data_IF_722876065828
#
_entry.id   IF_722876065828
#
_cell.length_a   1.000
_cell.length_b   1.000
_cell.length_c   1.000
_cell.angle_alpha   90.00
_cell.angle_beta   90.00
_cell.angle_gamma   90.00
#
_symmetry.space_group_name_H-M   'P 1'
#
loop_
_entity.id
_entity.type
_entity.pdbx_description
1 polymer ?
#
# COMPACT_ATOMS: atom_id res chain seq x y z
N UNK A 1 59.84 -55.72 16.46
CA UNK A 1 59.83 -54.39 15.88
C UNK A 1 58.83 -53.79 15.02
N UNK A 2 58.38 -53.36 15.72
CA UNK A 2 57.28 -52.03 14.63
C UNK A 2 56.15 -51.51 15.82
N UNK A 3 56.42 -50.31 16.28
CA UNK A 3 55.83 -49.38 17.06
C UNK A 3 55.31 -48.62 16.03
N UNK A 4 53.92 -48.55 16.12
CA UNK A 4 53.01 -47.55 15.37
C UNK A 4 52.84 -46.38 16.36
N UNK A 5 53.25 -45.40 16.61
CA UNK A 5 53.28 -44.18 17.67
C UNK A 5 51.84 -43.13 16.34
N UNK A 6 50.59 -43.32 16.90
CA UNK A 6 49.48 -42.22 16.48
C UNK A 6 50.19 -40.93 17.12
N UNK A 7 50.01 -40.01 15.59
CA UNK A 7 50.14 -38.54 16.35
C UNK A 7 48.95 -37.86 17.18
N UNK A 8 48.86 -37.37 18.44
CA UNK A 8 47.61 -36.74 19.09
C UNK A 8 47.61 -35.88 17.53
N UNK A 9 46.55 -35.67 16.77
CA UNK A 9 45.61 -34.53 15.92
C UNK A 9 45.56 -33.29 16.80
N UNK A 10 45.96 -32.40 16.61
CA UNK A 10 46.00 -31.27 17.43
C UNK A 10 44.26 -30.63 17.38
N UNK A 11 44.09 -30.62 18.78
CA UNK A 11 42.62 -30.57 19.11
C UNK A 11 42.58 -28.99 18.85
N UNK A 12 43.49 -28.16 18.73
CA UNK A 12 43.25 -26.65 18.90
C UNK A 12 42.79 -26.22 17.02
N UNK A 13 42.77 -27.55 16.64
CA UNK A 13 42.23 -27.13 14.84
C UNK A 13 41.14 -26.92 14.65
N UNK A 14 40.15 -27.70 15.09
CA UNK A 14 38.69 -27.81 15.34
C UNK A 14 37.80 -26.36 15.79
N UNK A 15 38.55 -26.27 16.69
CA UNK A 15 37.71 -24.90 17.42
C UNK A 15 38.24 -23.32 16.68
N UNK A 16 38.61 -23.22 15.58
CA UNK A 16 38.81 -22.70 14.92
C UNK A 16 38.07 -22.44 13.36
N UNK A 17 37.76 -23.81 13.29
CA UNK A 17 36.47 -23.84 11.82
C UNK A 17 35.18 -23.64 12.35
N UNK A 18 34.82 -23.81 13.55
CA UNK A 18 33.59 -22.63 13.77
C UNK A 18 33.42 -21.11 14.25
N UNK A 19 34.88 -20.63 13.88
CA UNK A 19 34.42 -19.12 14.03
C UNK A 19 34.64 -18.34 12.51
N UNK A 20 34.56 -19.82 11.26
CA UNK A 20 35.09 -18.89 9.92
C UNK A 20 33.26 -19.23 9.22
N UNK A 21 32.52 -19.80 10.00
CA UNK A 21 30.99 -20.39 9.58
C UNK A 21 30.53 -18.78 9.45
N UNK A 22 29.95 -18.36 7.89
CA UNK A 22 29.38 -17.02 7.92
C UNK A 22 27.86 -17.24 8.71
N UNK A 23 27.92 -15.92 9.58
CA UNK A 23 26.55 -15.92 9.81
C UNK A 23 25.53 -16.15 9.24
N UNK A 24 24.64 -17.36 9.14
CA UNK A 24 24.17 -17.71 8.14
C UNK A 24 22.61 -16.52 8.68
N UNK A 25 22.48 -15.87 7.60
CA UNK A 25 21.26 -14.78 8.22
C UNK A 25 19.67 -15.63 7.47
N UNK A 26 19.17 -15.66 8.66
CA UNK A 26 17.81 -16.88 8.30
C UNK A 26 17.11 -15.07 7.76
N UNK A 27 15.91 -15.91 6.84
CA UNK A 27 14.33 -15.45 6.53
C UNK A 27 13.57 -15.11 7.64
N UNK A 28 13.34 -14.11 8.61
CA UNK A 28 12.53 -13.83 9.61
C UNK A 28 11.35 -12.99 9.65
N UNK A 29 10.71 -13.39 10.18
CA UNK A 29 9.57 -12.34 10.36
C UNK A 29 9.77 -11.36 11.95
N UNK A 30 9.43 -10.51 12.36
CA UNK A 30 9.53 -9.96 13.71
C UNK A 30 8.01 -8.63 13.51
N UNK A 31 7.20 -8.30 14.46
CA UNK A 31 6.18 -8.11 14.80
C UNK A 31 6.51 -6.42 15.46
N UNK A 32 6.07 -5.82 15.44
CA UNK A 32 6.30 -4.49 16.11
C UNK A 32 5.32 -4.12 16.68
N UNK A 33 5.19 -4.18 18.17
CA UNK A 33 4.18 -4.57 19.70
C UNK A 33 3.81 -2.72 20.23
N UNK A 34 3.38 -2.36 20.42
CA UNK A 34 2.58 -1.21 21.31
C UNK A 34 2.45 -1.52 22.50
N UNK A 35 2.47 -1.41 23.65
CA UNK A 35 2.22 -1.67 24.92
C UNK A 35 1.64 -0.23 25.88
N UNK A 36 0.70 0.15 25.65
CA UNK A 36 -0.32 1.24 26.24
C UNK A 36 -0.15 1.59 27.78
N UNK A 37 0.33 0.10 28.51
CA UNK A 37 -0.07 0.36 29.56
C UNK A 37 -1.27 0.34 30.40
N UNK A 38 -2.57 0.01 29.82
CA UNK A 38 -3.60 0.49 29.87
C UNK A 38 -4.04 2.00 29.72
N UNK A 39 -3.51 2.74 29.15
CA UNK A 39 -3.73 4.32 28.27
C UNK A 39 -4.29 4.10 27.14
N UNK A 40 -5.58 4.78 27.23
CA UNK A 40 -6.29 4.72 26.04
C UNK A 40 -5.29 5.79 24.88
N UNK A 41 -5.03 5.25 23.47
CA UNK A 41 -4.07 6.02 22.88
C UNK A 41 -5.11 5.97 21.74
N UNK A 42 -5.16 7.02 20.83
CA UNK A 42 -5.65 7.15 19.01
C UNK A 42 -4.85 7.12 18.25
N UNK A 43 -3.29 7.80 18.28
CA UNK A 43 -2.43 8.61 17.87
C UNK A 43 -0.57 7.89 18.20
N UNK A 44 0.33 7.16 17.07
CA UNK A 44 1.19 6.80 17.20
C UNK A 44 2.37 7.57 16.36
N UNK A 45 3.28 7.78 16.63
CA UNK A 45 4.34 7.91 16.30
C UNK A 45 5.81 7.15 15.87
N UNK A 46 6.75 7.34 15.56
CA UNK A 46 8.08 6.97 16.22
C UNK A 46 9.06 6.44 15.00
N UNK A 47 10.24 5.90 15.08
CA UNK A 47 11.07 5.74 15.10
C UNK A 47 11.74 4.67 15.15
N UNK A 48 11.81 3.42 14.33
CA UNK A 48 12.56 1.82 14.62
C UNK A 48 13.92 1.99 14.19
N UNK A 49 15.16 1.93 15.06
CA UNK A 49 16.07 2.56 14.40
C UNK A 49 16.81 0.50 14.39
N UNK A 50 17.40 -0.07 13.31
CA UNK A 50 18.18 -1.41 12.97
C UNK A 50 19.51 -1.52 13.24
N UNK A 51 20.29 -2.28 13.32
CA UNK A 51 21.46 -2.74 14.25
C UNK A 51 21.99 -3.09 12.51
N UNK A 52 22.94 -2.62 12.28
CA UNK A 52 24.01 -3.00 10.92
C UNK A 52 23.99 -4.60 10.65
N UNK A 53 23.42 -4.75 9.39
CA UNK A 53 23.58 -6.05 9.08
C UNK A 53 22.01 -6.38 8.79
N UNK A 54 21.21 -6.15 9.38
CA UNK A 54 19.83 -6.23 9.57
C UNK A 54 19.20 -5.64 8.37
N UNK A 55 18.66 -6.65 6.98
CA UNK A 55 18.13 -6.16 5.77
C UNK A 55 16.43 -6.59 5.57
N UNK A 56 15.92 -5.55 5.80
CA UNK A 56 14.28 -5.87 5.57
C UNK A 56 14.05 -5.93 4.67
N UNK A 57 12.87 -6.48 4.02
CA UNK A 57 12.56 -7.33 1.99
C UNK A 57 11.34 -6.26 1.95
N UNK A 58 10.58 -6.74 3.37
CA UNK A 58 9.12 -6.08 3.28
C UNK A 58 8.52 -5.36 4.62
N UNK A 59 7.70 -4.37 4.91
CA UNK A 59 7.10 -4.04 5.80
C UNK A 59 5.81 -4.25 5.52
N UNK A 60 4.88 -4.92 6.73
CA UNK A 60 3.58 -5.38 6.37
C UNK A 60 2.67 -4.50 7.54
N UNK A 61 1.49 -3.84 6.67
CA UNK A 61 0.71 -3.37 7.71
C UNK A 61 -0.87 -4.09 8.13
N UNK A 62 -1.04 -5.33 7.42
CA UNK A 62 -1.86 -5.95 8.01
C UNK A 62 -1.70 -6.69 9.24
N UNK A 63 -2.88 -6.81 10.17
CA UNK A 63 -4.03 -6.69 11.41
C UNK A 63 -3.07 -5.68 12.35
N UNK A 64 -2.49 -4.18 11.86
CA UNK A 64 -2.30 -3.07 12.96
C UNK A 64 -3.35 -2.48 13.73
N UNK A 65 -2.97 -2.01 14.29
CA UNK A 65 -3.98 -1.45 15.30
C UNK A 65 -4.11 -0.40 15.17
N UNK A 66 -3.06 0.77 13.85
CA UNK A 66 -3.31 1.73 13.41
C UNK A 66 -3.74 1.55 12.43
N UNK A 67 -5.60 2.38 12.08
CA UNK A 67 -6.00 2.48 11.14
C UNK A 67 -5.77 3.33 9.67
N UNK A 68 -5.25 4.28 9.94
CA UNK A 68 -4.86 5.57 9.36
C UNK A 68 -3.56 5.45 9.28
N UNK A 69 -2.72 5.67 8.31
CA UNK A 69 -1.39 5.90 8.09
C UNK A 69 -1.32 7.73 7.83
N UNK A 70 -0.65 8.20 8.41
CA UNK A 70 -0.30 9.38 8.40
C UNK A 70 1.10 9.48 7.17
N UNK A 71 2.28 8.35 8.10
CA UNK A 71 3.37 7.98 7.58
C UNK A 71 3.34 6.75 7.44
N UNK A 72 3.10 5.85 6.30
CA UNK A 72 2.87 4.27 6.42
C UNK A 72 4.71 3.96 6.94
N UNK A 73 5.11 2.92 7.23
CA UNK A 73 6.15 2.25 7.52
C UNK A 73 7.22 2.19 6.53
N UNK A 74 7.97 2.84 5.89
CA UNK A 74 8.44 2.76 5.28
C UNK A 74 10.31 2.67 5.84
N UNK A 75 11.33 1.93 5.10
CA UNK A 75 12.89 1.94 5.28
C UNK A 75 13.41 2.94 4.34
N UNK A 76 13.91 3.91 5.81
CA UNK A 76 14.93 5.09 4.56
C UNK A 76 16.36 4.69 5.72
N UNK A 77 17.35 4.12 5.00
CA UNK A 77 19.07 3.67 5.56
C UNK A 77 18.27 2.49 6.48
N UNK A 78 18.92 3.01 7.72
CA UNK A 78 18.91 2.04 8.96
C UNK A 78 17.49 2.47 9.97
N UNK A 79 16.82 3.02 9.11
CA UNK A 79 15.51 3.39 10.11
C UNK A 79 14.17 3.43 9.53
N UNK A 80 13.18 3.36 10.57
CA UNK A 80 11.33 2.94 9.56
C UNK A 80 10.97 3.81 10.72
N UNK A 81 10.90 4.97 10.09
CA UNK A 81 9.66 6.12 10.15
C UNK A 81 8.18 5.62 10.22
N UNK A 82 7.35 5.63 11.38
CA UNK A 82 5.95 5.55 10.59
C UNK A 82 4.95 6.40 12.08
N UNK A 83 3.70 6.90 11.19
CA UNK A 83 2.73 7.70 12.06
C UNK A 83 1.79 7.15 11.96
N UNK A 84 0.27 7.21 12.15
CA UNK A 84 -1.09 7.24 12.32
C UNK A 84 -1.90 7.39 13.40
N UNK A 85 -3.11 7.37 12.82
CA UNK A 85 -4.33 7.45 13.66
C UNK A 85 -5.15 6.15 13.81
N UNK A 86 -5.85 6.29 14.89
CA UNK A 86 -6.78 5.03 15.10
C UNK A 86 -8.14 5.86 15.92
N UNK A 87 -9.14 6.37 14.95
CA UNK A 87 -10.25 6.77 15.39
C UNK A 87 -10.48 5.52 16.46
N UNK A 88 -11.87 6.14 17.87
CA UNK A 88 -11.75 5.30 19.05
C UNK A 88 -11.09 4.78 19.92
N UNK A 89 -9.82 4.91 19.66
CA UNK A 89 -9.01 4.60 20.53
C UNK A 89 -8.43 3.21 20.51
N UNK A 90 -7.46 3.11 21.19
CA UNK A 90 -6.83 0.80 21.57
C UNK A 90 -6.20 1.50 22.90
N UNK A 91 -6.18 0.03 23.83
CA UNK A 91 -5.17 -0.05 24.85
C UNK A 91 -4.60 -1.76 24.68
N UNK A 92 -4.28 -1.84 25.80
CA UNK A 92 -3.33 -3.14 26.48
C UNK A 92 -1.95 -3.31 25.20
N UNK A 93 -1.45 -4.00 24.90
CA UNK A 93 -0.34 -4.63 23.83
C UNK A 93 -0.97 -4.92 22.71
N UNK A 94 -0.50 -4.22 21.42
CA UNK A 94 -1.48 -4.36 20.05
C UNK A 94 0.07 -4.36 19.10
N UNK A 95 -0.45 -5.18 17.93
CA UNK A 95 0.49 -4.44 16.47
C UNK A 95 0.43 -3.79 15.84
N UNK A 96 1.47 -3.37 15.64
CA UNK A 96 0.89 -2.09 14.81
C UNK A 96 2.04 -2.12 13.83
N UNK A 97 2.75 -3.21 13.44
CA UNK A 97 3.58 -3.27 11.56
C UNK A 97 4.23 -4.55 11.77
N UNK A 98 4.75 -5.42 10.90
CA UNK A 98 5.71 -6.57 10.98
C UNK A 98 6.48 -6.23 10.16
N UNK A 99 7.74 -6.60 9.63
CA UNK A 99 9.00 -6.54 9.21
C UNK A 99 9.44 -7.84 8.88
N UNK A 100 9.41 -8.22 7.42
CA UNK A 100 10.33 -9.40 6.85
C UNK A 100 11.28 -9.25 6.47
N UNK A 101 12.42 -10.26 6.76
CA UNK A 101 13.84 -9.96 6.10
C UNK A 101 14.68 -10.68 6.48
N UNK A 102 16.34 -10.39 6.30
CA UNK A 102 17.27 -11.39 6.77
C UNK A 102 18.03 -11.02 7.58
N UNK A 103 17.51 -11.42 8.98
CA UNK A 103 17.61 -11.34 10.62
C UNK A 103 17.78 -12.38 11.33
N UNK A 104 18.41 -12.36 12.46
CA UNK A 104 18.61 -13.63 13.49
C UNK A 104 17.83 -13.04 15.02
N UNK A 105 17.63 -14.44 15.46
CA UNK A 105 16.77 -13.71 16.91
C UNK A 105 17.51 -12.93 17.63
N UNK A 106 18.98 -12.68 17.59
CA UNK A 106 20.07 -11.89 18.61
C UNK A 106 20.21 -10.44 17.67
N UNK A 107 19.97 -10.25 16.31
CA UNK A 107 19.62 -8.88 15.92
C UNK A 107 18.60 -8.01 16.96
N UNK A 108 17.54 -8.47 17.09
CA UNK A 108 16.30 -7.39 17.45
C UNK A 108 16.75 -7.26 18.75
N UNK A 109 17.78 -7.73 19.55
CA UNK A 109 18.27 -6.75 20.85
C UNK A 109 18.87 -5.41 20.43
N UNK A 110 19.34 -5.64 19.58
CA UNK A 110 20.39 -4.48 18.63
C UNK A 110 19.01 -3.21 18.39
N UNK A 111 18.29 -3.43 18.29
CA UNK A 111 16.60 -2.33 17.68
C UNK A 111 16.39 -1.58 18.36
N UNK A 112 16.13 -0.55 18.20
CA UNK A 112 16.07 0.59 19.08
C UNK A 112 14.68 1.74 18.07
N UNK A 113 13.93 1.83 19.46
CA UNK A 113 12.97 3.16 19.44
C UNK A 113 12.86 4.28 19.26
N UNK A 114 13.15 5.47 18.37
CA UNK A 114 13.57 6.76 19.06
C UNK A 114 12.25 7.48 18.57
N UNK A 115 12.24 8.67 19.82
CA UNK A 115 11.29 9.46 19.14
C UNK A 115 9.51 8.77 19.26
N UNK A 116 9.44 7.97 19.90
CA UNK A 116 8.26 7.25 20.14
C UNK A 116 7.20 8.34 20.96
N UNK A 117 6.03 8.91 20.54
CA UNK A 117 5.11 9.27 21.23
C UNK A 117 3.46 8.80 20.70
N UNK A 118 2.85 8.49 21.58
CA UNK A 118 1.56 8.51 21.64
C UNK A 118 0.68 8.90 22.46
N UNK A 119 -0.19 9.98 21.67
CA UNK A 119 -1.38 10.67 22.28
C UNK A 119 -2.74 9.78 22.45
N UNK A 120 -3.20 10.24 24.00
CA UNK A 120 -4.31 10.12 24.65
C UNK A 120 -5.42 10.08 23.97
N UNK A 121 -6.53 9.55 23.23
CA UNK A 121 -7.97 9.41 23.29
C UNK A 121 -9.27 9.87 24.63
N UNK A 122 -8.44 10.69 24.68
CA UNK A 122 -9.37 11.91 25.70
C UNK A 122 -9.76 13.53 25.26
N UNK A 123 -9.56 13.67 23.61
CA UNK A 123 -9.99 14.76 23.00
C UNK A 123 -8.47 15.96 23.27
N UNK A 124 -7.69 15.83 24.70
CA UNK A 124 -6.59 16.87 24.82
C UNK A 124 -5.38 16.73 23.76
N UNK A 125 -5.22 15.37 23.05
CA UNK A 125 -3.87 15.13 22.45
C UNK A 125 -2.79 14.70 23.09
N UNK A 126 -2.84 14.91 24.64
CA UNK A 126 -1.66 14.42 25.31
C UNK A 126 -0.95 13.78 25.03
N UNK A 127 0.68 13.90 25.11
CA UNK A 127 1.58 12.89 24.75
C UNK A 127 1.74 12.07 26.01
N UNK A 128 1.47 10.61 25.70
CA UNK A 128 2.16 9.62 26.90
C UNK A 128 2.87 8.76 26.00
N UNK A 129 3.99 8.69 27.39
CA UNK A 129 5.08 7.29 27.20
C UNK A 129 4.14 5.89 26.56
N UNK A 130 4.75 5.68 25.60
CA UNK A 130 4.78 4.31 25.08
C UNK A 130 5.57 2.80 24.75
N UNK A 131 5.61 1.96 25.26
CA UNK A 131 6.57 0.87 25.64
C UNK A 131 6.52 0.51 23.73
N UNK A 132 7.13 0.43 23.58
CA UNK A 132 7.57 -0.61 21.82
C UNK A 132 8.26 -1.79 22.24
N UNK A 133 8.04 -2.32 21.49
CA UNK A 133 8.76 -4.23 21.58
C UNK A 133 8.82 -4.56 20.20
N UNK A 134 9.55 -5.33 19.63
CA UNK A 134 10.05 -6.37 18.43
C UNK A 134 10.18 -7.52 19.25
N UNK A 135 8.71 -8.68 18.94
CA UNK A 135 8.80 -10.02 18.86
C UNK A 135 8.72 -10.88 17.81
N UNK A 136 9.44 -12.29 17.48
CA UNK A 136 9.43 -12.90 16.29
C UNK A 136 8.13 -13.70 15.92
N UNK A 137 7.51 -13.48 14.79
CA UNK A 137 6.60 -14.28 14.69
C UNK A 137 7.01 -15.50 13.13
N UNK A 138 6.00 -15.91 12.99
CA UNK A 138 6.11 -17.06 11.88
C UNK A 138 5.74 -16.25 10.78
N UNK A 139 6.13 -16.56 9.46
CA UNK A 139 5.94 -15.92 8.09
C UNK A 139 4.87 -16.51 7.85
N UNK A 140 3.43 -15.49 7.50
CA UNK A 140 2.46 -16.36 6.69
C UNK A 140 2.52 -15.55 5.39
N UNK A 141 2.17 -16.32 4.50
CA UNK A 141 1.85 -15.68 3.05
C UNK A 141 0.36 -15.17 2.82
N UNK A 142 0.26 -14.28 2.19
CA UNK A 142 -0.89 -13.82 1.85
C UNK A 142 -1.10 -14.06 0.28
N UNK A 143 -2.55 -14.40 0.18
CA UNK A 143 -3.21 -14.90 -0.98
C UNK A 143 -4.71 -14.13 -1.44
N UNK A 144 -4.96 -13.78 -0.31
CA UNK A 144 -6.04 -12.61 -0.33
C UNK A 144 -6.57 -11.59 -0.69
N UNK A 145 -7.26 -11.19 -1.24
CA UNK A 145 -7.20 -9.94 -2.24
C UNK A 145 -8.13 -8.78 -1.45
N UNK A 146 -7.43 -7.67 -1.21
CA UNK A 146 -7.90 -6.67 -0.38
C UNK A 146 -9.30 -6.55 -0.24
N UNK A 147 -10.18 -6.04 0.97
CA UNK A 147 -10.93 -5.86 1.11
C UNK A 147 -12.31 -5.26 -0.26
N UNK A 148 -13.67 -6.02 -0.50
CA UNK A 148 -14.39 -4.69 -0.79
C UNK A 148 -14.90 -3.24 -1.29
N UNK A 149 -14.30 -2.23 -1.75
CA UNK A 149 -14.71 -1.08 -1.23
C UNK A 149 -15.53 -0.09 -2.46
N UNK A 150 -15.99 0.69 -2.34
CA UNK A 150 -16.44 1.90 -2.64
C UNK A 150 -16.12 3.14 -3.03
N UNK A 151 -15.53 3.15 -4.17
CA UNK A 151 -14.80 4.97 -4.83
C UNK A 151 -15.57 5.72 -4.74
N UNK A 152 -15.69 6.78 -4.02
CA UNK A 152 -16.71 7.88 -4.12
C UNK A 152 -16.81 9.07 -5.15
N UNK A 153 -16.98 9.80 -5.31
CA UNK A 153 -17.19 11.09 -6.29
C UNK A 153 -17.31 12.47 -5.13
N UNK A 154 -16.80 13.19 -4.96
CA UNK A 154 -16.67 14.67 -4.01
C UNK A 154 -16.69 15.79 -5.10
N UNK A 155 -17.35 16.90 -3.97
CA UNK A 155 -16.57 18.42 -4.86
C UNK A 155 -17.01 18.96 -3.90
N UNK A 156 -16.15 20.03 -3.00
CA UNK A 156 -16.01 21.05 -1.80
C UNK A 156 -15.06 22.23 -2.34
N UNK A 157 -15.45 23.75 -2.46
CA UNK A 157 -14.84 24.88 -2.73
C UNK A 157 -13.62 24.77 -1.68
N UNK A 158 -13.28 23.88 -0.60
CA UNK A 158 -12.34 24.41 0.29
C UNK A 158 -10.89 22.81 -0.04
N UNK A 159 -11.67 21.92 -0.86
CA UNK A 159 -11.02 20.56 -1.31
C UNK A 159 -10.75 21.27 -3.26
N UNK A 160 -9.38 21.12 -3.57
CA UNK A 160 -8.96 21.69 -5.00
C UNK A 160 -10.23 22.88 -5.44
N UNK A 161 -10.15 23.52 -5.02
CA UNK A 161 -11.01 24.86 -5.72
C UNK A 161 -12.65 24.55 -6.00
N UNK A 162 -13.69 23.77 -5.35
CA UNK A 162 -14.44 23.23 -5.50
C UNK A 162 -14.06 22.19 -6.68
N UNK A 163 -13.70 21.43 -7.27
CA UNK A 163 -13.29 20.66 -8.71
C UNK A 163 -13.72 18.93 -7.65
N UNK A 164 -14.29 18.33 -8.61
CA UNK A 164 -14.71 17.14 -8.87
C UNK A 164 -13.03 16.39 -8.30
N UNK A 165 -13.21 15.60 -6.73
CA UNK A 165 -12.08 14.44 -6.33
C UNK A 165 -12.53 13.09 -5.68
N UNK A 166 -12.07 11.89 -6.59
CA UNK A 166 -12.14 10.75 -5.76
C UNK A 166 -11.50 10.52 -4.36
N UNK A 167 -12.57 9.47 -3.68
CA UNK A 167 -12.27 9.60 -2.35
C UNK A 167 -12.42 8.11 -1.99
N UNK A 168 -11.35 7.23 -1.74
CA UNK A 168 -11.53 5.82 -1.83
C UNK A 168 -10.36 5.42 -0.62
N UNK A 169 -10.96 3.92 0.22
CA UNK A 169 -9.96 3.45 0.63
C UNK A 169 -10.39 2.28 1.16
N UNK A 170 -9.69 1.02 1.05
CA UNK A 170 -9.61 -0.45 0.97
C UNK A 170 -8.77 -0.73 2.30
N UNK A 171 -9.09 -2.00 3.15
CA UNK A 171 -8.38 -2.50 4.17
C UNK A 171 -7.96 -4.30 3.69
N UNK A 172 -6.60 -4.30 3.89
CA UNK A 172 -6.17 -5.54 3.82
C UNK A 172 -5.71 -6.35 5.26
N UNK A 173 -6.25 -7.27 6.08
CA UNK A 173 -5.77 -7.98 7.37
C UNK A 173 -4.86 -8.36 7.13
N UNK A 174 -3.95 -8.90 6.27
CA UNK A 174 -3.60 -10.25 6.10
C UNK A 174 -1.69 -9.36 6.34
N UNK A 175 -1.66 -9.17 4.81
CA UNK A 175 -0.50 -7.91 4.69
C UNK A 175 -0.79 -6.70 4.21
N UNK A 176 -1.83 -6.17 4.39
CA UNK A 176 -2.17 -4.56 4.78
C UNK A 176 -1.89 -3.96 2.80
N UNK A 177 -2.39 -2.94 2.62
CA UNK A 177 -2.60 -2.15 1.58
C UNK A 177 -1.56 -1.54 1.06
N UNK A 178 -0.54 -1.91 -0.09
CA UNK A 178 0.26 -1.62 -0.72
C UNK A 178 0.22 -0.20 -1.09
N UNK A 179 -0.27 0.43 -1.90
CA UNK A 179 -0.39 1.70 -2.90
C UNK A 179 -1.62 1.51 -3.54
N UNK A 180 -2.38 2.71 -4.07
CA UNK A 180 -3.13 2.99 -4.67
C UNK A 180 -3.19 3.42 -6.27
N UNK A 181 -3.58 3.09 -7.28
CA UNK A 181 -3.75 3.30 -8.69
C UNK A 181 -5.26 3.69 -9.33
N UNK A 182 -5.21 4.76 -9.87
CA UNK A 182 -6.46 5.32 -10.82
C UNK A 182 -6.24 5.13 -11.91
N UNK A 183 -7.25 5.19 -12.51
CA UNK A 183 -7.41 5.18 -14.19
C UNK A 183 -9.06 6.03 -14.14
N UNK A 184 -9.01 7.06 -15.26
CA UNK A 184 -10.14 7.49 -16.00
C UNK A 184 -10.73 6.59 -17.36
N UNK A 185 -11.39 6.18 -17.16
CA UNK A 185 -11.79 5.59 -18.75
C UNK A 185 -11.48 4.46 -18.78
N UNK A 186 -12.05 3.77 -19.85
CA UNK A 186 -11.82 2.15 -20.53
C UNK A 186 -10.27 1.89 -20.92
N UNK A 187 -9.79 3.01 -21.40
CA UNK A 187 -8.35 3.35 -22.21
C UNK A 187 -7.43 3.95 -21.24
N UNK A 188 -5.89 3.65 -21.34
CA UNK A 188 -4.52 4.29 -20.70
C UNK A 188 -4.16 3.20 -19.59
N UNK A 189 -3.52 3.97 -18.99
CA UNK A 189 -2.37 3.23 -17.76
C UNK A 189 -3.19 3.33 -16.37
N UNK A 190 -2.91 2.33 -15.24
CA UNK A 190 -3.42 3.03 -14.11
C UNK A 190 -1.64 3.77 -13.96
N UNK A 191 -2.01 5.00 -12.95
CA UNK A 191 -1.09 5.55 -12.43
C UNK A 191 -1.54 5.79 -10.90
N UNK A 192 -0.49 5.42 -9.94
CA UNK A 192 -0.38 5.93 -8.30
C UNK A 192 -1.01 7.03 -7.99
N UNK A 193 -1.87 6.98 -7.44
CA UNK A 193 -2.83 8.04 -6.72
C UNK A 193 -3.18 8.40 -5.07
N UNK A 194 -3.02 9.01 -4.66
CA UNK A 194 -3.36 8.88 -3.48
C UNK A 194 -4.76 9.41 -3.25
N UNK A 195 -6.14 9.12 -1.93
CA UNK A 195 -7.15 9.80 -1.57
C UNK A 195 -7.18 10.53 -0.59
N UNK A 196 -7.77 12.02 -1.14
CA UNK A 196 -8.13 12.35 -2.22
C UNK A 196 -7.60 12.47 -3.07
N UNK A 197 -7.61 12.09 -4.39
CA UNK A 197 -7.32 12.35 -5.81
C UNK A 197 -8.32 13.68 -6.87
N UNK A 198 -7.79 14.33 -7.62
CA UNK A 198 -8.20 15.30 -7.85
C UNK A 198 -8.41 14.54 -9.56
N UNK A 199 -9.74 14.48 -10.01
CA UNK A 199 -9.86 13.96 -11.28
C UNK A 199 -9.63 15.21 -12.45
N UNK A 200 -8.68 14.27 -13.22
CA UNK A 200 -8.66 14.88 -14.84
C UNK A 200 -9.33 15.31 -15.34
N UNK A 201 -10.46 14.64 -15.29
CA UNK A 201 -11.69 14.43 -16.06
C UNK A 201 -12.68 15.40 -15.69
N UNK A 202 -13.03 16.23 -15.06
CA UNK A 202 -14.04 16.90 -14.63
C UNK A 202 -15.35 16.37 -15.09
N UNK A 203 -15.68 16.48 -16.49
CA UNK A 203 -17.24 15.96 -16.93
C UNK A 203 -18.26 14.91 -16.44
N UNK A 204 -17.42 13.79 -16.03
CA UNK A 204 -18.01 12.76 -15.14
C UNK A 204 -18.64 11.88 -16.04
N UNK A 205 -18.23 11.69 -17.27
CA UNK A 205 -18.79 11.21 -18.33
C UNK A 205 -17.89 9.91 -18.73
N UNK A 206 -17.24 9.29 -17.77
CA UNK A 206 -16.22 8.16 -18.07
C UNK A 206 -16.26 7.56 -16.79
N UNK A 207 -16.01 5.97 -16.66
CA UNK A 207 -16.00 5.54 -15.25
C UNK A 207 -14.65 5.44 -15.13
N UNK A 208 -14.72 5.74 -13.67
CA UNK A 208 -13.04 5.59 -13.01
C UNK A 208 -12.73 3.98 -12.28
N UNK A 209 -11.62 3.47 -12.28
CA UNK A 209 -11.32 2.69 -11.89
C UNK A 209 -9.91 2.74 -10.89
N UNK A 210 -10.23 1.93 -9.66
CA UNK A 210 -9.44 2.28 -8.78
C UNK A 210 -8.64 0.77 -8.57
N UNK A 211 -7.21 0.77 -8.62
CA UNK A 211 -6.89 -0.19 -8.03
C UNK A 211 -5.96 -0.47 -6.94
N UNK A 212 -6.38 -1.00 -6.03
CA UNK A 212 -5.71 -1.20 -4.43
C UNK A 212 -5.03 -2.54 -5.12
N UNK A 213 -3.24 -2.50 -4.35
CA UNK A 213 -2.23 -3.61 -4.28
C UNK A 213 -2.32 -3.80 -2.87
N UNK A 214 -2.20 -4.79 -2.38
CA UNK A 214 -1.37 -5.09 -1.02
C UNK A 214 -0.19 -5.13 -1.06
N UNK A 215 0.53 -5.57 -0.09
CA UNK A 215 1.78 -5.87 0.56
C UNK A 215 2.62 -6.97 -0.08
N UNK A 216 1.50 -8.39 -0.52
CA UNK A 216 1.79 -9.42 -1.03
C UNK A 216 1.51 -9.76 -2.49
N UNK A 217 1.21 -8.43 -3.11
CA UNK A 217 0.92 -8.65 -4.35
C UNK A 217 -0.39 -8.36 -5.08
N UNK A 218 -1.64 -8.79 -4.41
CA UNK A 218 -2.44 -9.18 -4.28
C UNK A 218 -3.22 -7.94 -4.94
N UNK A 219 -4.34 -8.09 -6.13
CA UNK A 219 -4.74 -6.72 -6.68
C UNK A 219 -6.53 -6.85 -6.55
N UNK A 220 -7.23 -5.83 -6.10
CA UNK A 220 -8.60 -5.79 -6.37
C UNK A 220 -8.69 -4.31 -7.24
N UNK A 221 -9.96 -4.27 -8.01
CA UNK A 221 -9.96 -3.18 -8.65
C UNK A 221 -11.58 -2.84 -8.33
N UNK A 222 -11.76 -1.82 -7.99
CA UNK A 222 -13.24 -1.29 -7.85
C UNK A 222 -13.92 -0.34 -9.15
N UNK A 223 -15.11 -0.13 -9.81
CA UNK A 223 -15.19 0.48 -10.62
C UNK A 223 -16.30 1.27 -10.19
N UNK A 224 -16.08 2.53 -10.52
CA UNK A 224 -17.00 4.08 -10.27
C UNK A 224 -17.47 4.19 -11.68
N UNK A 225 -18.91 3.76 -12.11
CA UNK A 225 -19.79 4.23 -12.98
C UNK A 225 -19.80 5.88 -13.06
N UNK A 226 -20.19 6.24 -14.87
CA UNK A 226 -20.31 7.39 -15.28
C UNK A 226 -21.33 8.02 -14.67
N UNK A 227 -21.52 9.72 -14.08
CA UNK A 227 -22.80 9.80 -14.03
C UNK A 227 -23.23 10.45 -14.52
N UNK A 228 -22.85 10.71 -16.02
CA UNK A 228 -23.42 11.42 -17.31
C UNK A 228 -23.11 10.57 -18.51
N UNK A 229 -23.84 9.93 -18.85
CA UNK A 229 -24.03 9.22 -20.26
C UNK A 229 -24.17 9.91 -21.30
N UNK A 230 -23.00 10.81 -21.52
CA UNK A 230 -23.44 11.83 -22.92
C UNK A 230 -22.67 10.43 -24.24
N UNK A 231 -23.97 10.05 -25.05
CA UNK A 231 -23.59 9.48 -25.61
C UNK A 231 -23.09 10.13 -27.20
N UNK A 232 -21.65 9.84 -28.12
CA UNK A 232 -21.23 10.66 -28.71
C UNK A 232 -21.84 10.77 -29.80
N UNK A 233 -22.48 9.55 -30.50
CA UNK A 233 -23.80 9.71 -31.54
C UNK A 233 -24.79 10.96 -31.27
N UNK A 234 -24.76 11.47 -30.02
CA UNK A 234 -26.01 12.45 -29.73
C UNK A 234 -25.52 13.59 -30.54
N UNK A 235 -24.29 13.82 -30.72
CA UNK A 235 -23.50 15.19 -31.15
C UNK A 235 -22.95 14.77 -32.43
N UNK A 236 -22.33 13.59 -32.74
CA UNK A 236 -22.47 13.75 -33.87
C UNK A 236 -22.93 12.55 -35.60
N UNK A 237 -23.92 11.62 -34.61
CA UNK A 237 -24.67 11.21 -35.15
C UNK A 237 -26.15 12.02 -36.32
N UNK A 238 -25.93 13.08 -35.59
CA UNK A 238 -26.80 13.91 -36.99
C UNK A 238 -26.24 14.38 -38.26
N UNK A 239 -25.06 14.93 -37.70
CA UNK A 239 -23.84 15.06 -39.11
C UNK A 239 -23.74 14.10 -39.72
N UNK A 240 -23.16 12.83 -39.01
CA UNK A 240 -23.22 11.63 -40.21
C UNK A 240 -24.51 11.29 -40.94
N UNK A 241 -25.52 11.58 -40.56
CA UNK A 241 -27.19 11.39 -41.18
C UNK A 241 -27.22 12.20 -42.16
N UNK A 242 -27.37 13.72 -41.93
CA UNK A 242 -26.95 14.67 -42.88
C UNK A 242 -25.63 14.35 -43.99
N UNK A 243 -24.78 14.08 -43.53
CA UNK A 243 -23.81 13.44 -44.67
C UNK A 243 -24.08 12.08 -45.68
N UNK A 244 -25.06 11.47 -45.28
CA UNK A 244 -25.32 10.22 -46.18
C UNK A 244 -26.30 11.38 -46.88
N UNK A 245 -27.05 11.59 -46.39
CA UNK A 245 -28.37 12.03 -47.02
C UNK A 245 -27.90 13.29 -48.53
N UNK A 246 -27.09 13.80 -47.91
CA UNK A 246 -26.20 14.96 -48.92
C UNK A 246 -25.12 13.98 -50.35
N UNK A 247 -24.95 12.74 -49.54
CA UNK A 247 -24.57 11.85 -50.78
C UNK A 247 -25.88 10.96 -51.58
N UNK A 248 -26.49 10.65 -50.78
CA UNK A 248 -28.25 10.21 -51.71
C UNK A 248 -28.27 11.26 -52.30
N UNK A 249 -28.76 12.72 -52.16
CA UNK A 249 -29.21 13.43 -53.02
C UNK A 249 -28.54 13.70 -54.13
N UNK A 250 -27.19 14.06 -53.90
CA UNK A 250 -26.00 13.95 -54.83
C UNK A 250 -26.21 12.86 -56.12
N UNK A 251 -26.23 11.80 -55.68
CA UNK A 251 -25.89 10.51 -56.18
C UNK A 251 -27.32 10.78 -57.17
N UNK A 252 -28.79 11.01 -56.76
CA UNK A 252 -29.82 11.38 -57.33
C UNK A 252 -30.37 11.56 -57.98
N UNK A 253 -29.35 13.34 -58.41
CA UNK A 253 -29.43 14.54 -59.08
C UNK A 253 -28.43 13.97 -60.07
N UNK A 254 -27.53 13.35 -60.29
CA UNK A 254 -25.98 12.93 -61.27
C UNK A 254 -26.84 11.75 -61.92
N UNK A 255 -27.81 10.78 -61.49
CA UNK A 255 -28.80 9.44 -62.40
C UNK A 255 -29.71 10.64 -62.70
N UNK A 256 -30.67 11.50 -62.03
CA UNK A 256 -31.50 12.17 -62.90
C UNK A 256 -31.09 12.95 -64.09
N UNK A 257 -29.87 13.50 -64.16
CA UNK A 257 -29.22 14.19 -65.26
C UNK A 257 -28.36 13.11 -66.70
N UNK A 258 -28.42 11.68 -65.82
CA UNK A 258 -28.11 10.84 -66.47
C UNK A 258 -29.01 10.37 -67.93
N UNK A 259 -30.21 10.55 -67.10
CA UNK A 259 -31.15 10.30 -67.58
C UNK A 259 -31.94 11.03 -68.57
N UNK A 260 -31.94 12.17 -68.07
CA UNK A 260 -32.74 13.23 -69.19
C UNK A 260 -31.32 13.91 -70.19
N UNK A 261 -30.73 13.64 -70.10
CA UNK A 261 -29.21 13.27 -71.54
C UNK A 261 -29.57 12.43 -72.55
#
# INVERSE_FOLDING_TARGET
MKNFQFSIFNFQFLALVFLLLPNIVFAATAVTEIDTRGIEVNALEGTLVLPEGMRIREIQTGNSVILIWLEKPRQTGNAITFAGITPGGFTGTQPVFSINGDFAAQDLDGVRFTSVSALKNDGSGASVPARMSLSLASFRADSELPEEFTPTIASDPNVFDGKFFLVFATQDKSSGVDRYEVREGRWGFFREAESPYLLKHQGLNRDVYVKATDNAGNERVAVLAARVHRAWWERYGLLAILMVIAVVTLAYKKAWIRFTK
#
